data_IF_264033882923
#
_entry.id   IF_264033882923
#
_cell.length_a   1.000
_cell.length_b   1.000
_cell.length_c   1.000
_cell.angle_alpha   90.00
_cell.angle_beta   90.00
_cell.angle_gamma   90.00
#
_symmetry.space_group_name_H-M   'P 1'
#
loop_
_entity.id
_entity.type
_entity.pdbx_description
1 polymer ?
#
# COMPACT_ATOMS: atom_id res chain seq x y z
N UNK A 1 -28.75 -12.72 -0.93
CA UNK A 1 -28.86 -13.79 -2.00
C UNK A 1 -29.47 -13.78 -3.06
N UNK A 2 -29.87 -14.23 -4.25
CA UNK A 2 -30.83 -14.00 -5.33
C UNK A 2 -31.29 -15.42 -5.53
N UNK A 3 -32.61 -15.10 -5.75
CA UNK A 3 -33.79 -16.20 -5.76
C UNK A 3 -34.64 -16.08 -7.21
N UNK A 4 -34.32 -17.10 -7.67
CA UNK A 4 -35.66 -16.67 -8.86
C UNK A 4 -36.42 -17.66 -8.13
N UNK A 5 -37.88 -16.79 -8.59
CA UNK A 5 -39.14 -17.24 -8.41
C UNK A 5 -40.05 -17.38 -9.59
N UNK A 6 -40.50 -18.99 -9.51
CA UNK A 6 -41.12 -19.51 -10.37
C UNK A 6 -42.90 -19.27 -10.15
N UNK A 7 -43.43 -19.40 -11.38
CA UNK A 7 -44.88 -18.92 -11.33
C UNK A 7 -45.77 -19.67 -10.24
N UNK A 8 -45.31 -20.79 -9.61
CA UNK A 8 -45.92 -21.60 -8.70
C UNK A 8 -45.03 -20.89 -7.25
N UNK A 9 -44.13 -20.66 -7.22
CA UNK A 9 -43.86 -19.71 -5.89
C UNK A 9 -44.32 -18.35 -5.42
N UNK A 10 -44.51 -17.70 -7.03
CA UNK A 10 -45.35 -16.60 -6.60
C UNK A 10 -46.44 -16.53 -5.80
N UNK A 11 -47.20 -17.76 -6.20
CA UNK A 11 -48.54 -17.77 -5.41
C UNK A 11 -48.49 -18.67 -4.32
N UNK A 12 -47.40 -18.84 -3.99
CA UNK A 12 -47.33 -19.66 -2.28
C UNK A 12 -46.82 -18.77 -1.27
N UNK A 13 -46.82 -19.17 -0.48
CA UNK A 13 -46.63 -18.25 1.22
C UNK A 13 -45.23 -18.42 1.53
N UNK A 14 -44.91 -18.82 0.62
CA UNK A 14 -43.39 -19.08 0.94
C UNK A 14 -42.49 -17.49 1.46
N UNK A 15 -43.02 -16.64 1.15
CA UNK A 15 -42.20 -15.31 1.69
C UNK A 15 -42.91 -14.41 2.88
N UNK A 16 -43.97 -15.68 2.86
CA UNK A 16 -44.76 -14.97 4.23
C UNK A 16 -44.04 -15.68 5.61
N UNK A 17 -43.61 -17.54 5.07
CA UNK A 17 -43.55 -18.10 5.96
C UNK A 17 -41.98 -17.55 6.56
N UNK A 18 -40.64 -17.14 5.28
CA UNK A 18 -39.73 -16.67 5.52
C UNK A 18 -39.76 -15.69 6.32
N UNK A 19 -40.85 -14.77 6.48
CA UNK A 19 -40.60 -13.53 6.92
C UNK A 19 -40.95 -13.91 8.60
N UNK A 20 -41.29 -14.76 8.76
CA UNK A 20 -42.31 -14.82 10.16
C UNK A 20 -41.22 -16.24 10.66
N UNK A 21 -40.64 -16.85 10.00
CA UNK A 21 -39.33 -17.32 10.88
C UNK A 21 -38.06 -16.36 10.61
N UNK A 22 -37.92 -15.64 9.62
CA UNK A 22 -37.02 -14.60 10.22
C UNK A 22 -36.72 -13.92 11.76
N UNK A 23 -38.51 -13.61 11.96
CA UNK A 23 -38.77 -12.77 12.96
C UNK A 23 -38.76 -13.81 14.21
N UNK A 24 -38.85 -15.16 14.05
CA UNK A 24 -38.94 -15.83 15.18
C UNK A 24 -37.43 -16.16 15.95
N UNK A 25 -36.16 -16.26 14.41
CA UNK A 25 -34.96 -16.19 14.65
C UNK A 25 -34.68 -14.89 14.97
N UNK A 26 -35.38 -13.50 15.19
CA UNK A 26 -33.98 -12.05 15.01
C UNK A 26 -33.63 -11.80 13.99
N UNK A 27 -33.27 -12.38 13.14
CA UNK A 27 -33.44 -11.76 12.09
C UNK A 27 -33.97 -10.82 11.28
N UNK A 28 -33.60 -9.79 10.70
CA UNK A 28 -34.00 -9.31 9.67
C UNK A 28 -34.12 -9.57 8.20
N UNK A 29 -35.02 -9.31 7.30
CA UNK A 29 -35.13 -9.94 5.93
C UNK A 29 -35.56 -8.71 5.42
N UNK A 30 -34.76 -8.12 4.17
CA UNK A 30 -35.35 -7.61 2.93
C UNK A 30 -35.52 -7.98 1.35
N UNK A 31 -36.81 -8.01 1.27
CA UNK A 31 -37.32 -8.25 -0.30
C UNK A 31 -37.28 -7.23 -1.27
N UNK A 32 -36.35 -7.56 -2.45
CA UNK A 32 -36.52 -6.57 -3.56
C UNK A 32 -36.52 -7.45 -4.74
N UNK A 33 -37.42 -6.86 -5.25
CA UNK A 33 -38.01 -7.92 -6.40
C UNK A 33 -37.61 -6.85 -7.53
N UNK A 34 -36.53 -7.58 -8.99
CA UNK A 34 -35.57 -7.32 -9.69
C UNK A 34 -36.27 -7.83 -10.75
N UNK A 35 -36.70 -7.05 -12.03
CA UNK A 35 -37.07 -7.81 -12.76
C UNK A 35 -35.81 -8.35 -13.83
N UNK A 36 -36.35 -9.60 -14.99
CA UNK A 36 -35.86 -10.35 -15.95
C UNK A 36 -34.36 -9.43 -16.72
N UNK A 37 -34.85 -8.13 -17.03
CA UNK A 37 -33.89 -7.24 -17.89
C UNK A 37 -32.85 -6.68 -16.87
N UNK A 38 -33.62 -5.77 -15.97
CA UNK A 38 -33.14 -5.51 -14.76
C UNK A 38 -31.65 -6.76 -14.73
N UNK A 39 -32.06 -7.69 -14.11
CA UNK A 39 -31.34 -8.81 -13.90
C UNK A 39 -30.02 -9.00 -15.25
N UNK A 40 -30.30 -9.22 -15.96
CA UNK A 40 -29.36 -9.35 -17.97
C UNK A 40 -28.41 -8.27 -17.23
N UNK A 41 -28.74 -6.77 -17.34
CA UNK A 41 -28.37 -5.78 -16.97
C UNK A 41 -27.09 -5.89 -16.48
N UNK A 42 -27.71 -6.13 -15.07
CA UNK A 42 -26.27 -6.69 -14.26
C UNK A 42 -25.80 -7.66 -14.37
N UNK A 43 -25.82 -8.73 -14.72
CA UNK A 43 -24.92 -10.01 -15.30
C UNK A 43 -24.18 -9.41 -16.07
N UNK A 44 -24.67 -8.84 -17.53
CA UNK A 44 -24.04 -7.83 -18.70
C UNK A 44 -22.89 -6.77 -18.10
N UNK A 45 -23.38 -6.15 -16.61
CA UNK A 45 -22.54 -5.36 -15.78
C UNK A 45 -21.33 -5.72 -14.78
N UNK A 46 -21.79 -6.92 -14.74
CA UNK A 46 -20.23 -8.04 -14.00
C UNK A 46 -19.20 -8.22 -15.15
N UNK A 47 -19.62 -7.95 -16.35
CA UNK A 47 -17.87 -8.59 -17.54
C UNK A 47 -17.40 -6.98 -17.59
N UNK A 48 -17.77 -5.73 -17.10
CA UNK A 48 -17.02 -4.79 -16.95
C UNK A 48 -15.90 -4.66 -15.76
N UNK A 49 -14.98 -4.05 -16.21
CA UNK A 49 -13.72 -3.66 -15.39
C UNK A 49 -14.11 -3.12 -13.85
N UNK A 50 -13.36 -3.67 -13.45
CA UNK A 50 -13.84 -3.11 -11.81
C UNK A 50 -12.38 -2.44 -11.05
N UNK A 51 -12.65 -1.73 -10.42
CA UNK A 51 -11.45 -0.43 -10.13
C UNK A 51 -11.72 -0.59 -8.65
N UNK A 52 -10.91 -0.15 -7.74
CA UNK A 52 -10.47 0.61 -6.43
C UNK A 52 -9.74 1.58 -6.04
N UNK A 53 -10.38 2.73 -5.76
CA UNK A 53 -9.79 3.42 -5.17
C UNK A 53 -9.30 4.00 -4.12
N UNK A 54 -8.41 3.71 -3.56
CA UNK A 54 -8.19 4.41 -2.09
C UNK A 54 -7.66 5.82 -1.77
N UNK A 55 -8.71 6.77 -0.73
CA UNK A 55 -8.27 8.28 -0.25
C UNK A 55 -7.72 7.88 1.04
N UNK A 56 -6.49 8.46 1.38
CA UNK A 56 -6.28 8.14 2.64
C UNK A 56 -5.37 10.15 2.83
N UNK A 57 -5.73 10.54 4.25
CA UNK A 57 -5.15 11.69 4.43
C UNK A 57 -5.42 11.87 5.97
N UNK A 58 -4.95 12.95 6.70
CA UNK A 58 -5.07 13.63 7.89
C UNK A 58 -6.72 13.83 8.21
N UNK A 59 -7.75 14.09 7.25
CA UNK A 59 -9.08 14.07 8.09
C UNK A 59 -9.44 14.34 6.02
N UNK A 60 -10.93 13.69 5.99
CA UNK A 60 -11.62 14.27 4.63
C UNK A 60 -12.71 14.36 4.75
N UNK A 61 -13.01 15.43 4.20
CA UNK A 61 -14.10 16.19 3.80
C UNK A 61 -14.94 15.81 2.90
N UNK A 62 -16.31 16.43 2.53
CA UNK A 62 -16.92 16.22 1.58
C UNK A 62 -16.76 16.48 0.22
N UNK A 63 -15.65 17.65 0.15
CA UNK A 63 -14.66 18.53 -0.90
C UNK A 63 -13.73 17.23 -1.42
N UNK A 64 -13.48 16.40 -0.56
CA UNK A 64 -12.27 15.10 -1.10
C UNK A 64 -13.06 14.40 -2.35
N UNK A 65 -14.15 13.81 -1.32
CA UNK A 65 -14.67 12.77 -1.77
C UNK A 65 -15.25 12.94 -2.98
N UNK A 66 -16.15 14.33 -3.22
CA UNK A 66 -16.71 15.39 -4.37
C UNK A 66 -15.68 15.19 -5.50
N UNK A 67 -14.47 15.71 -5.52
CA UNK A 67 -13.16 15.79 -6.22
C UNK A 67 -12.93 14.51 -6.85
N UNK A 68 -12.33 13.41 -5.91
CA UNK A 68 -12.31 12.38 -5.97
C UNK A 68 -13.22 11.59 -7.04
N UNK A 69 -14.55 11.90 -6.79
CA UNK A 69 -15.91 10.92 -7.65
C UNK A 69 -16.41 11.50 -8.84
N UNK A 70 -15.97 12.94 -8.91
CA UNK A 70 -15.86 14.05 -10.55
C UNK A 70 -14.85 13.23 -11.10
N UNK A 71 -13.35 12.77 -10.64
CA UNK A 71 -12.27 12.37 -11.73
C UNK A 71 -13.16 11.02 -12.41
N UNK A 72 -13.68 9.70 -11.03
CA UNK A 72 -14.18 8.38 -11.58
C UNK A 72 -15.10 8.93 -12.70
N UNK A 73 -16.16 9.45 -12.33
CA UNK A 73 -17.27 9.86 -13.47
C UNK A 73 -16.97 10.64 -14.42
N UNK A 74 -15.84 11.40 -14.32
CA UNK A 74 -15.17 12.10 -15.66
C UNK A 74 -14.91 10.70 -16.88
N UNK A 75 -14.25 9.86 -16.21
CA UNK A 75 -13.80 8.76 -17.26
C UNK A 75 -14.47 7.23 -17.10
N UNK A 76 -15.64 8.19 -17.21
CA UNK A 76 -17.17 6.88 -17.39
C UNK A 76 -17.49 6.12 -16.92
N UNK A 77 -16.49 5.75 -15.19
CA UNK A 77 -16.57 4.77 -14.30
C UNK A 77 -17.62 5.07 -12.98
N UNK A 78 -18.36 4.11 -12.95
CA UNK A 78 -19.69 4.10 -12.16
C UNK A 78 -18.98 3.73 -10.67
N UNK A 79 -19.32 4.50 -9.65
CA UNK A 79 -18.78 4.30 -8.00
C UNK A 79 -19.90 3.26 -7.82
N UNK A 80 -19.65 2.30 -6.97
CA UNK A 80 -20.47 1.01 -7.03
C UNK A 80 -20.79 0.91 -5.29
N UNK A 81 -19.55 1.19 -4.35
CA UNK A 81 -19.37 0.85 -3.09
C UNK A 81 -18.34 1.79 -3.08
N UNK A 82 -18.81 2.78 -1.26
CA UNK A 82 -18.07 3.51 -0.66
C UNK A 82 -17.94 3.34 0.49
N UNK A 83 -16.91 2.50 1.16
CA UNK A 83 -16.13 1.82 2.34
C UNK A 83 -15.13 2.89 3.12
N UNK A 84 -15.73 3.48 4.36
CA UNK A 84 -14.51 3.30 5.42
C UNK A 84 -13.48 2.43 5.83
N UNK A 85 -12.47 1.96 5.69
CA UNK A 85 -11.37 1.10 5.89
C UNK A 85 -10.82 1.67 7.42
N UNK A 86 -10.78 3.10 7.83
CA UNK A 86 -10.03 3.81 8.68
C UNK A 86 -11.27 3.50 10.42
N UNK A 87 -10.76 3.38 11.46
CA UNK A 87 -11.67 3.17 12.86
C UNK A 87 -12.57 5.00 12.93
N UNK A 88 -13.35 4.82 13.64
CA UNK A 88 -14.10 5.99 13.87
C UNK A 88 -13.18 6.85 14.88
N UNK A 89 -12.98 7.58 15.29
CA UNK A 89 -12.09 8.83 16.37
C UNK A 89 -13.36 9.08 17.01
N UNK A 90 -13.22 9.17 18.44
CA UNK A 90 -14.01 9.66 19.61
C UNK A 90 -14.30 11.00 18.88
N UNK A 91 -15.58 11.98 18.83
CA UNK A 91 -15.24 13.50 19.09
C UNK A 91 -14.55 14.08 19.99
N UNK A 92 -14.40 14.09 20.87
CA UNK A 92 -13.59 14.38 21.71
C UNK A 92 -11.86 14.36 21.54
N UNK A 93 -11.19 13.80 20.38
CA UNK A 93 -9.82 13.76 20.02
C UNK A 93 -9.75 14.37 18.92
N UNK A 94 -9.11 15.14 19.09
CA UNK A 94 -8.22 16.19 18.30
C UNK A 94 -7.64 15.61 17.32
N UNK A 95 -8.00 15.00 16.24
CA UNK A 95 -7.76 14.63 15.07
C UNK A 95 -6.21 13.88 15.04
N UNK A 96 -5.80 13.28 16.08
CA UNK A 96 -4.90 12.60 15.40
C UNK A 96 -4.51 10.95 15.07
N UNK A 97 -5.55 10.79 14.11
CA UNK A 97 -5.87 9.56 13.67
C UNK A 97 -6.13 9.95 11.48
N UNK A 98 -5.48 9.21 10.76
CA UNK A 98 -5.79 9.31 9.58
C UNK A 98 -6.72 8.86 8.99
N UNK A 99 -7.87 9.00 8.09
CA UNK A 99 -8.70 8.97 7.57
C UNK A 99 -8.54 7.78 6.26
N UNK A 100 -8.89 7.07 6.73
CA UNK A 100 -9.00 5.92 4.97
C UNK A 100 -10.37 5.51 4.77
N UNK A 101 -10.79 6.18 3.11
CA UNK A 101 -12.06 5.30 1.91
C UNK A 101 -12.08 5.11 0.84
N UNK A 102 -12.32 3.49 0.95
CA UNK A 102 -12.08 3.05 -0.57
C UNK A 102 -13.33 3.23 -1.08
N UNK A 103 -13.36 3.49 -2.52
CA UNK A 103 -13.63 3.34 -3.54
C UNK A 103 -14.43 2.20 -4.38
N UNK A 104 -14.82 1.69 -4.62
CA UNK A 104 -15.47 0.30 -5.48
C UNK A 104 -16.12 1.45 -6.58
N UNK A 105 -15.36 0.53 -8.04
CA UNK A 105 -15.78 1.55 -9.47
C UNK A 105 -15.91 0.62 -10.24
N UNK A 106 -16.92 0.47 -11.50
CA UNK A 106 -16.96 -0.26 -12.32
C UNK A 106 -17.44 0.38 -13.43
N UNK A 107 -16.34 0.18 -14.83
CA UNK A 107 -16.85 0.49 -16.11
C UNK A 107 -15.86 0.25 -17.00
N UNK A 108 -15.40 0.74 -18.44
CA UNK A 108 -14.65 0.66 -19.24
C UNK A 108 -13.80 1.70 -19.88
N UNK A 109 -13.08 1.26 -18.70
CA UNK A 109 -11.68 2.99 -18.57
C UNK A 109 -11.21 2.79 -19.78
N UNK A 110 -11.00 3.80 -20.45
CA UNK A 110 -10.59 4.45 -21.33
C UNK A 110 -8.80 4.48 -21.75
N UNK A 111 -8.38 5.12 -20.63
CA UNK A 111 -7.38 5.16 -20.29
C UNK A 111 -6.65 5.32 -18.49
N UNK A 112 -6.39 4.16 -18.25
CA UNK A 112 -5.37 4.27 -16.58
C UNK A 112 -4.26 5.09 -16.20
N UNK A 113 -3.53 5.78 -17.72
CA UNK A 113 -2.70 6.53 -17.56
C UNK A 113 -3.64 7.77 -17.30
N UNK A 114 -4.19 8.23 -17.79
CA UNK A 114 -5.64 9.55 -17.83
C UNK A 114 -6.02 9.78 -16.15
N UNK A 115 -6.59 8.60 -16.06
CA UNK A 115 -7.25 8.20 -14.46
C UNK A 115 -5.95 8.82 -13.32
N UNK A 116 -4.75 7.65 -13.38
CA UNK A 116 -3.51 7.95 -12.33
C UNK A 116 -3.52 9.65 -12.38
N UNK A 117 -3.00 10.48 -13.90
CA UNK A 117 -2.92 11.48 -13.96
C UNK A 117 -3.59 12.65 -12.97
N UNK A 118 -5.13 12.31 -13.14
CA UNK A 118 -6.20 13.20 -12.83
C UNK A 118 -6.19 12.71 -11.33
N UNK A 119 -5.79 12.05 -11.18
CA UNK A 119 -6.10 11.55 -9.35
C UNK A 119 -4.85 11.71 -8.95
N UNK A 120 -3.88 11.77 -9.03
CA UNK A 120 -2.28 12.63 -8.99
C UNK A 120 -2.34 13.89 -8.38
N UNK A 121 -3.00 14.73 -9.57
CA UNK A 121 -3.10 16.21 -9.55
C UNK A 121 -4.11 16.71 -8.24
N UNK A 122 -5.06 15.51 -7.56
CA UNK A 122 -5.88 15.99 -6.81
C UNK A 122 -5.11 15.80 -5.46
N UNK A 123 -4.08 14.88 -5.19
CA UNK A 123 -2.96 14.69 -4.20
C UNK A 123 -2.02 15.98 -3.82
N UNK A 124 -1.89 16.71 -5.02
CA UNK A 124 -1.27 18.11 -4.98
C UNK A 124 -2.06 19.06 -4.59
N UNK A 125 -3.31 19.46 -4.71
CA UNK A 125 -4.77 20.23 -4.17
C UNK A 125 -4.97 19.94 -2.85
N UNK A 126 -5.40 18.94 -2.49
CA UNK A 126 -5.59 18.54 -1.32
C UNK A 126 -4.97 17.75 -0.10
N UNK A 127 -3.78 17.73 0.03
CA UNK A 127 -2.94 17.33 0.73
C UNK A 127 -3.63 15.78 1.45
N UNK A 128 -4.35 14.94 -0.07
CA UNK A 128 -4.72 13.93 0.47
C UNK A 128 -3.59 12.58 -0.18
N UNK A 129 -3.78 11.50 -0.06
CA UNK A 129 -2.62 10.52 -0.98
C UNK A 129 -3.72 9.38 -1.48
N UNK A 130 -3.63 8.97 -2.94
CA UNK A 130 -5.09 8.34 -3.52
C UNK A 130 -4.30 7.58 -4.85
N UNK A 131 -4.46 6.43 -4.35
CA UNK A 131 -4.38 5.12 -5.14
C UNK A 131 -5.36 4.26 -6.03
N UNK A 132 -4.81 4.12 -6.92
CA UNK A 132 -6.04 3.61 -7.98
C UNK A 132 -5.34 2.01 -8.52
N UNK A 133 -6.28 0.76 -8.21
CA UNK A 133 -5.56 -0.08 -8.81
C UNK A 133 -7.00 -1.56 -9.34
N UNK A 134 -6.39 -2.06 -10.34
CA UNK A 134 -8.07 -3.15 -10.38
C UNK A 134 -7.91 -4.22 -9.45
N UNK A 135 -9.82 -4.28 -9.19
CA UNK A 135 -9.99 -5.17 -8.39
C UNK A 135 -10.57 -6.64 -8.87
N UNK A 136 -8.54 -7.14 -9.03
CA UNK A 136 -9.04 -8.58 -9.49
C UNK A 136 -8.72 -9.45 -8.23
N UNK A 137 -8.94 -10.93 -8.83
CA UNK A 137 -8.70 -12.30 -7.90
C UNK A 137 -8.07 -12.25 -7.19
N UNK A 138 -7.22 -11.90 -7.56
CA UNK A 138 -5.20 -11.95 -7.10
C UNK A 138 -5.17 -10.94 -5.96
N UNK A 139 -5.64 -9.68 -5.92
CA UNK A 139 -5.92 -8.80 -5.30
C UNK A 139 -6.36 -9.22 -3.59
N UNK A 140 -6.87 -10.58 -3.41
CA UNK A 140 -7.27 -10.80 -2.15
C UNK A 140 -6.66 -11.97 -1.72
N UNK A 141 -6.23 -12.62 -2.80
CA UNK A 141 -5.36 -13.87 -2.18
C UNK A 141 -4.15 -13.99 -2.53
N UNK A 142 -3.47 -12.36 -2.19
CA UNK A 142 -2.10 -12.14 -1.84
C UNK A 142 -1.54 -12.05 -0.96
N UNK A 143 -0.12 -13.59 -0.06
CA UNK A 143 -0.19 -13.94 1.13
C UNK A 143 1.22 -13.06 1.24
N UNK A 144 1.77 -12.66 0.55
CA UNK A 144 3.47 -12.21 0.25
C UNK A 144 3.17 -10.10 0.33
N UNK A 145 3.70 -10.01 1.49
CA UNK A 145 4.21 -8.24 1.33
C UNK A 145 5.41 -7.77 1.17
N UNK A 146 5.97 -7.50 0.16
CA UNK A 146 7.35 -7.03 0.31
C UNK A 146 7.49 -5.76 0.37
N UNK A 147 8.54 -4.89 1.57
CA UNK A 147 9.20 -3.75 1.96
C UNK A 147 10.15 -3.36 1.23
N UNK A 148 10.07 -2.25 0.68
CA UNK A 148 11.37 -1.28 0.81
C UNK A 148 11.79 -0.97 2.19
N UNK A 149 13.76 -0.98 2.07
CA UNK A 149 13.51 -0.75 4.01
C UNK A 149 13.90 1.07 3.88
N UNK A 150 14.92 1.42 3.21
CA UNK A 150 15.03 2.72 3.34
C UNK A 150 14.13 3.87 3.26
N UNK A 151 14.01 5.23 3.75
CA UNK A 151 12.45 5.93 3.68
C UNK A 151 11.50 5.21 3.49
N UNK A 152 10.88 3.87 3.47
CA UNK A 152 10.28 3.36 3.95
C UNK A 152 9.75 2.45 5.14
N UNK A 153 10.83 1.34 6.02
CA UNK A 153 10.47 0.89 7.37
C UNK A 153 11.95 1.38 8.33
N UNK A 154 12.41 2.35 7.93
CA UNK A 154 13.18 3.55 8.67
C UNK A 154 13.38 4.84 7.91
N UNK A 155 13.62 5.68 9.04
CA UNK A 155 13.72 6.85 8.24
C UNK A 155 14.61 7.76 8.00
N UNK A 156 15.26 6.68 7.37
CA UNK A 156 16.56 7.82 6.48
C UNK A 156 17.37 6.44 5.68
N UNK A 157 18.37 7.29 4.38
CA UNK A 157 18.78 6.28 4.11
C UNK A 157 20.32 5.70 4.78
N UNK A 158 20.04 4.29 4.72
CA UNK A 158 21.22 3.78 5.61
C UNK A 158 22.97 4.00 4.76
N UNK A 159 23.13 4.40 3.73
CA UNK A 159 24.34 4.96 3.04
C UNK A 159 24.61 6.45 3.06
N UNK A 160 23.40 7.23 3.57
CA UNK A 160 24.27 8.77 3.80
C UNK A 160 24.36 9.14 5.36
N UNK A 161 23.64 7.90 5.87
CA UNK A 161 24.15 7.79 7.51
C UNK A 161 25.60 7.11 7.62
N UNK A 162 25.78 6.15 6.92
CA UNK A 162 27.44 5.38 6.63
C UNK A 162 28.21 6.91 6.16
N UNK A 163 27.83 7.64 5.17
CA UNK A 163 28.73 8.94 4.76
C UNK A 163 29.23 9.86 5.39
N UNK A 164 27.86 10.54 6.12
CA UNK A 164 28.16 10.77 7.43
C UNK A 164 29.17 10.96 8.69
N UNK A 165 29.45 9.60 8.86
CA UNK A 165 30.09 9.20 9.98
C UNK A 165 31.58 8.67 9.44
N UNK A 166 31.65 8.56 7.58
CA UNK A 166 32.92 8.39 6.97
C UNK A 166 33.67 9.66 6.68
N UNK A 167 32.63 10.94 7.10
CA UNK A 167 33.30 12.51 6.52
C UNK A 167 32.77 12.59 5.17
N UNK A 168 32.10 12.33 3.99
CA UNK A 168 32.02 12.09 2.61
C UNK A 168 30.61 12.31 2.28
N UNK A 169 30.04 12.76 3.06
CA UNK A 169 28.26 12.91 2.67
C UNK A 169 27.98 13.71 1.52
N UNK A 170 28.59 14.87 1.39
CA UNK A 170 29.11 15.70 0.40
C UNK A 170 29.50 14.73 -1.48
N UNK A 171 30.10 14.25 -0.96
CA UNK A 171 30.34 13.41 -2.38
C UNK A 171 29.34 12.39 -2.46
N UNK A 172 28.58 11.37 -1.54
CA UNK A 172 27.81 10.85 -1.95
C UNK A 172 26.41 11.14 -2.10
N UNK A 173 26.31 12.59 -1.77
CA UNK A 173 24.86 13.00 -2.09
C UNK A 173 25.11 14.17 -3.53
N UNK A 174 26.13 14.19 -4.22
CA UNK A 174 26.87 14.81 -5.18
C UNK A 174 26.49 13.53 -6.55
N UNK A 175 26.72 11.81 -5.93
CA UNK A 175 26.73 10.90 -6.75
C UNK A 175 25.09 10.77 -6.91
N UNK A 176 24.67 10.57 -5.50
CA UNK A 176 23.24 10.49 -6.09
C UNK A 176 22.02 11.35 -7.02
N UNK A 177 22.52 12.58 -6.77
CA UNK A 177 21.62 13.86 -7.35
C UNK A 177 22.08 13.64 -9.07
N UNK A 178 23.63 13.11 -9.55
CA UNK A 178 24.12 12.54 -10.64
C UNK A 178 23.45 11.75 -11.44
N UNK A 179 23.02 10.34 -10.51
CA UNK A 179 22.21 9.67 -11.05
C UNK A 179 20.74 9.81 -11.04
N UNK A 180 19.71 10.85 -9.77
CA UNK A 180 18.85 11.41 -10.17
C UNK A 180 18.45 11.78 -11.45
N UNK A 181 19.32 12.50 -11.73
CA UNK A 181 19.56 13.06 -13.33
C UNK A 181 19.89 12.36 -14.71
N UNK A 182 19.69 10.75 -14.42
CA UNK A 182 20.07 9.85 -15.15
C UNK A 182 21.52 10.19 -16.15
N UNK A 183 22.06 10.55 -15.10
CA UNK A 183 23.81 10.61 -15.38
C UNK A 183 24.44 9.10 -15.33
N UNK A 184 24.43 8.52 -14.42
CA UNK A 184 25.07 7.38 -14.09
C UNK A 184 23.69 6.18 -13.60
N UNK A 185 23.58 5.49 -13.84
CA UNK A 185 23.03 3.85 -13.44
C UNK A 185 23.27 3.98 -12.17
N UNK A 186 21.67 3.25 -11.97
CA UNK A 186 21.88 2.79 -10.63
C UNK A 186 22.94 1.71 -9.83
N UNK A 187 23.90 0.76 -10.30
CA UNK A 187 24.62 -0.27 -10.50
C UNK A 187 25.62 0.76 -10.21
N UNK A 188 26.25 1.24 -11.25
CA UNK A 188 27.20 2.22 -11.17
C UNK A 188 27.63 3.71 -9.84
N UNK A 189 26.08 4.24 -9.92
CA UNK A 189 25.77 4.82 -8.71
C UNK A 189 26.10 4.70 -7.45
N UNK A 190 25.59 3.32 -7.44
CA UNK A 190 26.19 2.40 -6.03
C UNK A 190 27.03 1.48 -5.68
N UNK A 191 27.60 1.68 -6.73
CA UNK A 191 29.30 1.19 -6.45
C UNK A 191 30.07 2.39 -6.12
N UNK A 192 29.88 3.40 -6.53
CA UNK A 192 30.62 4.32 -6.42
C UNK A 192 30.71 5.28 -5.26
N UNK A 193 29.41 5.43 -4.19
CA UNK A 193 28.76 5.81 -3.52
C UNK A 193 29.08 4.57 -2.21
N UNK A 194 29.72 3.36 -2.25
CA UNK A 194 29.84 2.21 -1.40
C UNK A 194 31.84 2.47 -1.27
N UNK A 195 32.12 2.83 -2.48
CA UNK A 195 33.49 2.85 -2.61
C UNK A 195 34.34 4.08 -1.75
N UNK A 196 33.34 5.05 -1.75
CA UNK A 196 33.76 6.22 -0.93
C UNK A 196 33.91 5.98 0.64
N UNK A 197 33.12 4.49 1.32
CA UNK A 197 33.07 4.20 2.74
C UNK A 197 34.29 3.64 2.73
N UNK A 198 35.67 3.38 2.40
CA UNK A 198 36.12 2.34 2.61
C UNK A 198 36.84 3.02 3.86
N UNK A 199 37.89 1.97 4.57
CA UNK A 199 38.39 2.60 5.66
C UNK A 199 37.28 2.88 6.88
N UNK A 200 36.15 3.20 6.82
CA UNK A 200 35.12 3.07 7.60
C UNK A 200 34.98 1.88 8.74
N UNK A 201 35.39 1.94 9.96
CA UNK A 201 35.30 1.15 11.00
C UNK A 201 33.90 0.40 11.30
N UNK A 202 33.71 -1.24 11.29
CA UNK A 202 32.63 -1.73 11.34
C UNK A 202 31.48 -1.55 12.57
N UNK A 203 32.72 -0.85 13.68
CA UNK A 203 31.42 -0.12 14.78
C UNK A 203 30.84 1.04 14.45
N UNK A 204 30.68 1.89 13.49
CA UNK A 204 30.45 2.69 12.76
C UNK A 204 28.52 2.27 12.02
N UNK A 205 28.98 0.79 11.93
CA UNK A 205 27.63 0.04 11.21
C UNK A 205 26.58 0.20 12.22
N UNK A 206 26.96 -0.40 13.51
CA UNK A 206 26.36 -0.12 14.88
C UNK A 206 25.61 0.82 15.19
N UNK A 207 26.44 1.67 15.01
CA UNK A 207 25.64 2.95 15.08
C UNK A 207 25.06 3.70 14.54
N UNK A 208 25.43 3.10 13.23
CA UNK A 208 23.24 3.52 12.81
C UNK A 208 22.44 2.66 12.87
N UNK A 209 22.50 1.36 12.85
CA UNK A 209 21.77 0.38 13.81
C UNK A 209 21.22 0.76 14.76
N UNK A 210 21.74 1.47 15.58
CA UNK A 210 21.39 2.08 17.23
C UNK A 210 20.63 3.30 16.98
N UNK A 211 20.58 4.43 16.67
CA UNK A 211 20.47 5.50 16.25
C UNK A 211 19.22 6.19 14.31
N UNK A 212 19.52 4.93 13.86
CA UNK A 212 18.05 4.85 12.81
C UNK A 212 16.52 4.53 13.25
N UNK A 213 15.71 5.83 13.30
CA UNK A 213 14.26 5.35 13.73
C UNK A 213 14.01 4.47 12.54
N UNK A 214 12.53 3.47 13.50
CA UNK A 214 11.75 3.01 12.58
C UNK A 214 10.36 4.15 12.13
N UNK A 215 10.41 3.88 10.41
CA UNK A 215 9.03 4.77 10.34
C UNK A 215 7.58 4.44 11.58
N UNK A 216 7.10 5.84 11.27
CA UNK A 216 5.51 5.54 12.55
C UNK A 216 4.65 4.39 11.78
N UNK A 217 4.17 3.57 12.31
CA UNK A 217 3.51 2.90 12.04
C UNK A 217 3.85 1.51 11.63
N UNK A 218 5.29 1.05 11.41
CA UNK A 218 6.00 0.14 10.81
C UNK A 218 5.83 -1.37 11.83
N UNK A 219 6.23 -1.15 12.87
CA UNK A 219 5.95 -2.32 13.78
C UNK A 219 4.27 -2.88 13.90
N UNK A 220 3.63 -1.95 13.62
CA UNK A 220 2.34 -2.14 14.04
C UNK A 220 1.63 -3.11 12.83
N UNK A 221 2.24 -2.06 11.54
CA UNK A 221 1.80 -3.03 10.00
C UNK A 221 2.45 -4.14 10.14
N UNK A 222 3.46 -4.53 10.19
CA UNK A 222 4.02 -5.90 10.27
C UNK A 222 3.92 -6.95 11.19
N UNK A 223 2.98 -6.68 12.41
CA UNK A 223 2.47 -7.11 13.37
C UNK A 223 0.90 -7.90 12.72
N UNK A 224 0.47 -6.47 12.49
CA UNK A 224 -0.86 -6.90 11.82
C UNK A 224 -0.99 -7.98 10.37
N UNK A 225 0.07 -7.44 9.73
CA UNK A 225 -0.10 -8.55 8.81
C UNK A 225 0.23 -9.99 8.73
N UNK A 226 1.21 -10.52 9.84
CA UNK A 226 1.84 -11.68 10.81
C UNK A 226 0.43 -12.35 11.07
N UNK A 227 0.02 -11.12 12.23
CA UNK A 227 -1.92 -11.93 12.27
C UNK A 227 -2.64 -12.29 11.54
N UNK A 228 -2.93 -11.95 10.12
CA UNK A 228 -3.26 -12.14 8.78
C UNK A 228 -2.88 -13.05 8.49
N UNK A 229 -1.51 -14.00 8.47
CA UNK A 229 -1.33 -14.87 8.11
C UNK A 229 -0.30 -14.54 6.38
N UNK A 230 0.33 -13.60 6.45
CA UNK A 230 0.90 -12.91 5.37
C UNK A 230 2.37 -13.26 5.76
N UNK A 231 3.37 -13.97 4.63
CA UNK A 231 4.70 -13.91 4.81
C UNK A 231 5.28 -12.42 4.53
N UNK A 232 5.82 -11.71 5.24
CA UNK A 232 6.77 -10.55 5.00
C UNK A 232 8.28 -10.73 4.14
N UNK A 233 8.98 -9.51 3.75
CA UNK A 233 10.07 -9.19 2.71
C UNK A 233 10.13 -8.17 2.83
N UNK A 234 11.52 -8.42 2.93
CA UNK A 234 12.39 -6.65 2.65
C UNK A 234 13.00 -7.02 1.51
N UNK A 235 13.18 -6.26 0.11
CA UNK A 235 13.92 -5.93 -0.68
C UNK A 235 14.49 -5.00 -0.57
N UNK A 236 15.51 -5.05 -0.85
CA UNK A 236 15.98 -3.51 -0.76
C UNK A 236 17.55 -3.39 -1.93
N UNK A 237 18.21 -2.27 -2.40
CA UNK A 237 19.17 -1.94 -2.58
C UNK A 237 20.51 -1.56 -1.30
N UNK A 238 19.58 -1.28 -0.40
CA UNK A 238 20.68 -0.86 0.50
C UNK A 238 21.33 -2.19 1.31
N UNK A 239 21.52 -2.27 2.45
CA UNK A 239 22.67 -3.12 3.47
C UNK A 239 22.18 -4.52 3.94
N UNK A 240 22.74 -5.52 4.04
CA UNK A 240 21.95 -6.73 4.35
C UNK A 240 21.90 -6.59 6.05
N UNK A 241 22.91 -5.82 7.06
CA UNK A 241 23.46 -5.65 8.21
C UNK A 241 22.26 -5.10 8.56
N UNK A 242 21.65 -4.11 8.04
CA UNK A 242 20.51 -2.68 8.98
C UNK A 242 19.15 -4.18 8.54
N UNK A 243 19.02 -4.78 7.59
CA UNK A 243 17.73 -5.70 6.87
C UNK A 243 17.83 -6.68 7.79
N UNK A 244 18.86 -7.06 8.27
CA UNK A 244 18.96 -8.27 9.32
C UNK A 244 18.47 -7.94 10.66
N UNK A 245 18.85 -6.51 11.36
CA UNK A 245 18.43 -6.18 12.55
C UNK A 245 17.11 -5.78 12.55
N UNK A 246 16.15 -5.01 11.63
CA UNK A 246 15.16 -4.99 10.81
C UNK A 246 13.92 -6.45 10.75
N UNK A 247 14.83 -7.20 10.28
CA UNK A 247 13.97 -8.74 10.45
C UNK A 247 13.77 -9.42 11.60
N UNK A 248 15.12 -9.29 12.20
CA UNK A 248 14.77 -9.75 13.87
C UNK A 248 14.08 -9.02 14.74
N UNK A 249 13.91 -7.72 14.70
CA UNK A 249 13.04 -7.06 15.45
C UNK A 249 11.54 -6.91 15.32
N UNK A 250 10.99 -6.75 14.12
CA UNK A 250 10.22 -6.80 13.26
C UNK A 250 9.51 -8.64 13.46
N UNK A 251 10.13 -9.22 13.27
CA UNK A 251 9.71 -10.93 12.86
C UNK A 251 9.80 -10.61 11.13
N UNK A 252 10.44 -10.36 10.13
CA UNK A 252 10.11 -10.71 8.88
C UNK A 252 10.88 -11.61 8.38
N UNK A 253 9.96 -12.42 7.62
CA UNK A 253 9.93 -13.68 7.25
C UNK A 253 11.61 -14.08 6.13
N UNK A 254 11.64 -12.96 5.34
CA UNK A 254 12.57 -12.82 4.13
C UNK A 254 13.15 -11.78 4.15
N UNK A 255 14.82 -11.98 3.98
CA UNK A 255 15.52 -10.67 3.43
C UNK A 255 16.31 -10.69 2.06
N UNK A 256 15.98 -9.65 1.42
CA UNK A 256 17.04 -9.56 0.37
C UNK A 256 17.47 -8.10 -0.01
N UNK A 257 19.02 -8.27 -0.09
CA UNK A 257 19.69 -6.83 0.28
C UNK A 257 21.31 -7.20 -0.08
N UNK A 258 22.24 -5.36 -0.67
CA UNK A 258 23.31 -6.16 -0.30
C UNK A 258 24.50 -6.40 0.81
N UNK A 259 24.96 -7.36 0.24
CA UNK A 259 26.22 -7.46 1.61
C UNK A 259 27.30 -6.29 1.21
N UNK A 260 27.33 -5.61 2.32
CA UNK A 260 28.99 -4.29 2.72
C UNK A 260 30.02 -5.32 3.14
N UNK A 261 30.71 -5.26 2.00
CA UNK A 261 31.90 -6.21 2.47
C UNK A 261 32.86 -5.66 3.76
N UNK A 262 33.24 -6.39 4.82
CA UNK A 262 33.77 -5.85 5.84
C UNK A 262 34.97 -6.83 6.35
N UNK A 263 36.21 -6.34 6.01
CA UNK A 263 37.82 -7.11 6.71
C UNK A 263 38.30 -6.50 7.86
N UNK A 264 38.46 -7.45 8.57
CA UNK A 264 39.27 -7.50 10.05
C UNK A 264 38.91 -5.51 10.49
N UNK A 265 37.26 -5.97 10.70
CA UNK A 265 36.60 -4.71 11.59
C UNK A 265 36.18 -3.41 10.75
N UNK A 266 37.19 -3.36 9.31
CA UNK A 266 37.37 -1.76 8.36
C UNK A 266 36.25 -2.42 7.22
N UNK A 267 35.44 -1.48 6.47
CA UNK A 267 34.73 -1.97 5.52
C UNK A 267 35.75 -1.59 4.58
N UNK A 268 35.71 -2.75 3.25
CA UNK A 268 36.49 -2.29 2.06
C UNK A 268 36.07 -1.55 0.76
N UNK A 269 34.94 -0.94 1.25
CA UNK A 269 34.38 -0.18 -0.46
C UNK A 269 33.93 -0.92 -1.89
N UNK A 270 33.72 -2.33 -0.78
CA UNK A 270 33.29 -3.31 -2.08
C UNK A 270 31.65 -3.61 -1.66
N UNK A 271 31.41 -4.58 -2.34
CA UNK A 271 29.63 -4.66 -2.15
C UNK A 271 29.48 -6.35 -2.74
N UNK A 272 28.77 -6.93 -2.37
CA UNK A 272 28.33 -8.35 -2.60
C UNK A 272 26.43 -8.20 -2.60
N UNK A 273 26.04 -8.58 -3.98
CA UNK A 273 24.90 -8.51 -4.19
C UNK A 273 24.24 -8.61 -5.35
N UNK A 274 22.60 -8.72 -5.59
CA UNK A 274 21.65 -9.41 -6.40
C UNK A 274 21.58 -7.93 -7.19
N UNK A 275 21.42 -6.79 -6.41
CA UNK A 275 20.48 -5.52 -6.64
C UNK A 275 21.54 -4.49 -7.35
#
# INVERSE_FOLDING_TARGET
ILIELTDEMKSSSLLTELLLKAHEIGVRIHFTAISSEEYEAWVQGQAKGRYIISVLGPALEAAHLAAVSGVIAGVGLNIDRIDRLSGRTPLANDGAGRVCVELSASGDLASEDDMRSALMALTHEFDIDVAFQHDTVFRRNRRLVAFDMDSTLIGAEVIDELARRAGVFDQVAAITEAAMRGELDFQASFRLRVSLLKGLRASALQQVIDTVPLMDGAERLIATLRKLGYKTAILSGGFTFMGRELQRRLGIDYLHANELDVVDEVVTGEVRGVI
#
